data_IF_186601833195
#
_entry.id   IF_186601833195
#
_cell.length_a   1.000
_cell.length_b   1.000
_cell.length_c   1.000
_cell.angle_alpha   90.00
_cell.angle_beta   90.00
_cell.angle_gamma   90.00
#
_symmetry.space_group_name_H-M   'P 1'
#
loop_
_entity.id
_entity.type
_entity.pdbx_description
1 polymer ?
#
# COMPACT_ATOMS: atom_id res chain seq x y z
N UNK A 1 -21.21 2.10 6.20
CA UNK A 1 -19.87 1.10 5.08
C UNK A 1 -18.39 1.50 5.38
N UNK A 2 -18.26 2.51 5.17
CA UNK A 2 -16.67 3.36 5.89
C UNK A 2 -16.18 2.31 6.91
N UNK A 3 -17.00 2.13 8.12
CA UNK A 3 -16.49 1.82 9.12
C UNK A 3 -15.90 0.21 8.99
N UNK A 4 -16.51 -0.51 8.56
CA UNK A 4 -16.67 -1.86 7.84
C UNK A 4 -15.19 -2.34 6.52
N UNK A 5 -14.92 -1.71 5.91
CA UNK A 5 -13.94 -1.41 4.89
C UNK A 5 -12.65 -0.98 5.87
N UNK A 6 -12.76 0.10 6.90
CA UNK A 6 -11.66 0.52 7.96
C UNK A 6 -11.12 -1.25 8.28
N UNK A 7 -11.96 -1.54 9.24
CA UNK A 7 -11.99 -2.52 9.76
C UNK A 7 -10.98 -3.75 9.04
N UNK A 8 -11.64 -3.85 7.56
CA UNK A 8 -11.43 -4.99 6.94
C UNK A 8 -9.74 -5.15 6.66
N UNK A 9 -9.03 -3.24 6.01
CA UNK A 9 -8.07 -2.96 6.15
C UNK A 9 -7.24 -2.78 7.40
N UNK A 10 -7.91 -2.75 8.73
CA UNK A 10 -6.72 -3.29 9.55
C UNK A 10 -6.55 -4.66 10.10
N UNK A 11 -7.29 -5.66 9.41
CA UNK A 11 -7.06 -6.86 9.48
C UNK A 11 -5.99 -6.85 8.73
N UNK A 12 -6.13 -6.82 7.47
CA UNK A 12 -5.26 -6.61 6.61
C UNK A 12 -3.71 -6.32 6.67
N UNK A 13 -3.61 -5.05 7.43
CA UNK A 13 -2.22 -4.82 8.13
C UNK A 13 -2.32 -5.40 9.50
N UNK A 14 -2.84 -6.00 10.09
CA UNK A 14 -1.73 -6.59 11.12
C UNK A 14 -1.48 -7.99 10.85
N UNK A 15 -2.09 -8.44 9.35
CA UNK A 15 -1.25 -9.59 8.92
C UNK A 15 -0.38 -9.63 8.55
N UNK A 16 0.01 -8.27 7.55
CA UNK A 16 1.12 -7.66 6.92
C UNK A 16 2.09 -7.69 7.87
N UNK A 17 1.68 -7.29 8.85
CA UNK A 17 2.69 -7.08 10.22
C UNK A 17 3.26 -8.15 10.82
N UNK A 18 2.44 -8.80 11.13
CA UNK A 18 2.81 -10.50 11.88
C UNK A 18 3.27 -11.70 10.96
N UNK A 19 2.80 -11.39 10.24
CA UNK A 19 2.71 -13.12 9.40
C UNK A 19 3.29 -12.96 8.13
N UNK A 20 2.83 -11.86 7.07
CA UNK A 20 3.57 -11.84 5.83
C UNK A 20 4.85 -12.20 5.41
N UNK A 21 5.23 -11.73 6.38
CA UNK A 21 7.44 -11.98 6.59
C UNK A 21 7.36 -13.24 6.04
N UNK A 22 6.77 -14.15 6.42
CA UNK A 22 7.12 -15.62 6.37
C UNK A 22 5.84 -16.31 5.07
N UNK A 23 4.80 -15.38 4.41
CA UNK A 23 4.45 -15.38 3.60
C UNK A 23 5.16 -16.19 2.43
N UNK A 24 3.90 -17.40 1.61
CA UNK A 24 4.26 -18.29 0.25
C UNK A 24 4.42 -17.14 -0.61
N UNK A 25 4.48 -17.67 -1.92
CA UNK A 25 4.47 -17.27 -3.40
C UNK A 25 2.68 -16.89 -3.43
N UNK A 26 2.01 -17.63 -3.08
CA UNK A 26 0.69 -17.41 -3.40
C UNK A 26 0.09 -16.44 -2.57
N UNK A 27 0.61 -16.75 -1.36
CA UNK A 27 0.08 -15.85 -0.48
C UNK A 27 0.27 -14.19 -0.62
N UNK A 28 1.81 -14.01 -1.18
CA UNK A 28 2.44 -12.65 -1.62
C UNK A 28 1.44 -12.31 -3.12
N UNK A 29 1.28 -13.41 -4.02
CA UNK A 29 0.68 -12.86 -5.31
C UNK A 29 -1.01 -12.41 -4.89
N UNK A 30 -1.43 -12.93 -3.82
CA UNK A 30 -2.91 -12.36 -3.69
C UNK A 30 -2.84 -10.86 -3.30
N UNK A 31 -1.48 -10.46 -2.01
CA UNK A 31 -1.55 -9.41 -1.54
C UNK A 31 -1.23 -8.49 -2.69
N UNK A 32 -0.58 -8.71 -3.51
CA UNK A 32 0.02 -7.92 -5.20
C UNK A 32 -1.23 -7.60 -5.44
N UNK A 33 -2.19 -8.51 -5.86
CA UNK A 33 -2.98 -8.67 -6.58
C UNK A 33 -3.90 -7.42 -6.13
N UNK A 34 -4.39 -7.33 -4.38
CA UNK A 34 -5.25 -7.01 -3.98
C UNK A 34 -4.54 -5.09 -4.30
N UNK A 35 -3.30 -5.21 -3.84
CA UNK A 35 -2.73 -3.68 -3.98
C UNK A 35 -3.04 -2.94 -5.53
N UNK A 36 -2.78 -3.80 -6.72
CA UNK A 36 -2.75 -3.67 -7.98
C UNK A 36 -4.33 -3.26 -8.30
N UNK A 37 -5.28 -4.19 -7.62
CA UNK A 37 -6.98 -4.27 -8.20
C UNK A 37 -7.37 -2.34 -6.86
N UNK A 38 -6.62 -2.55 -6.01
CA UNK A 38 -7.16 -1.31 -4.98
C UNK A 38 -6.76 -0.29 -5.57
N UNK A 39 -6.10 0.00 -5.93
CA UNK A 39 -5.59 1.36 -6.84
C UNK A 39 -6.15 1.70 -8.14
N UNK A 40 -6.05 0.33 -9.18
CA UNK A 40 -7.23 0.55 -10.07
C UNK A 40 -8.42 0.91 -9.82
N UNK A 41 -9.37 0.28 -9.09
CA UNK A 41 -10.70 0.29 -8.35
C UNK A 41 -10.56 2.12 -8.11
N UNK A 42 -9.67 2.62 -7.58
CA UNK A 42 -9.80 4.12 -6.99
C UNK A 42 -9.20 4.82 -7.82
N UNK A 43 -8.58 4.87 -9.03
CA UNK A 43 -8.55 5.32 -10.04
C UNK A 43 -9.16 5.94 -11.01
N UNK A 44 -10.24 5.19 -10.83
CA UNK A 44 -11.19 4.65 -11.68
C UNK A 44 -12.90 5.11 -11.33
N UNK A 45 -12.73 5.18 -10.30
CA UNK A 45 -14.08 5.63 -9.34
C UNK A 45 -14.32 6.74 -9.13
N UNK A 46 -15.93 6.85 -9.94
CA UNK A 46 -16.78 8.35 -9.75
C UNK A 46 -16.96 8.80 -8.62
N UNK A 47 -16.59 7.68 -7.15
CA UNK A 47 -16.81 7.99 -5.93
C UNK A 47 -15.85 7.32 -5.56
N UNK A 48 -15.12 7.82 -5.38
CA UNK A 48 -13.51 7.38 -4.33
C UNK A 48 -13.74 7.40 -2.50
N UNK A 49 -13.12 6.04 -2.31
CA UNK A 49 -13.25 6.11 -0.94
C UNK A 49 -13.22 7.37 -0.48
N UNK A 50 -13.48 7.56 1.10
CA UNK A 50 -13.24 8.66 2.15
C UNK A 50 -11.39 8.64 2.10
N UNK A 51 -11.26 9.78 2.40
CA UNK A 51 -9.58 9.77 3.19
C UNK A 51 -8.91 8.97 3.95
N UNK A 52 -10.21 8.59 5.26
CA UNK A 52 -9.96 7.63 5.96
C UNK A 52 -9.27 5.95 5.32
N UNK A 53 -9.80 5.90 4.37
CA UNK A 53 -10.01 4.45 4.24
C UNK A 53 -8.76 4.46 3.11
N UNK A 54 -8.43 5.80 2.26
CA UNK A 54 -7.24 5.86 1.43
C UNK A 54 -6.08 6.19 2.36
N UNK A 55 -6.07 6.73 3.19
CA UNK A 55 -5.03 6.58 4.35
C UNK A 55 -4.99 4.87 5.03
N UNK A 56 -5.88 4.29 5.61
CA UNK A 56 -5.56 2.95 6.13
C UNK A 56 -4.78 1.95 4.48
N UNK A 57 -5.36 2.23 3.26
CA UNK A 57 -5.00 1.77 2.31
C UNK A 57 -3.50 1.67 1.77
N UNK A 58 -3.43 3.07 1.97
CA UNK A 58 -1.47 3.65 2.03
C UNK A 58 -0.59 2.96 2.65
N UNK A 59 -1.25 3.02 4.36
CA UNK A 59 -0.21 2.49 5.39
C UNK A 59 -0.56 0.70 4.96
N UNK A 60 -1.39 0.42 4.69
CA UNK A 60 -0.99 -1.08 4.31
C UNK A 60 -0.04 -1.44 2.79
N UNK A 61 -0.27 -0.85 2.29
CA UNK A 61 0.90 -0.84 0.86
C UNK A 61 2.02 -0.44 1.55
N UNK A 62 2.44 0.63 2.15
CA UNK A 62 3.30 0.73 2.62
C UNK A 62 4.34 -0.44 3.57
N UNK A 63 3.50 -0.54 4.50
CA UNK A 63 4.20 -1.82 5.09
C UNK A 63 4.50 -3.21 4.31
N UNK A 64 3.13 -3.70 3.12
CA UNK A 64 4.08 -4.51 2.29
C UNK A 64 5.22 -4.12 1.54
N UNK A 65 5.38 -2.93 0.61
CA UNK A 65 6.71 -2.49 0.59
C UNK A 65 8.05 -2.41 1.30
N UNK A 66 7.40 -2.41 2.25
CA UNK A 66 8.81 -2.61 3.81
C UNK A 66 9.07 -4.09 3.69
N UNK A 67 8.27 -4.75 3.19
CA UNK A 67 8.35 -6.55 3.56
C UNK A 67 8.89 -6.78 2.38
N UNK A 68 8.43 -6.69 1.23
CA UNK A 68 8.90 -7.27 0.08
C UNK A 68 9.94 -6.28 -0.79
N UNK A 69 10.01 -5.51 -0.67
CA UNK A 69 11.17 -4.35 -1.41
C UNK A 69 12.74 -4.79 -0.90
N UNK A 70 13.62 -4.98 -1.31
CA UNK A 70 13.51 -5.17 -2.97
C UNK A 70 13.90 -6.43 -3.48
N UNK A 71 13.80 -7.46 -2.72
CA UNK A 71 14.42 -8.86 -3.10
C UNK A 71 12.75 -9.67 -3.48
N UNK A 72 11.86 -9.87 -3.00
CA UNK A 72 10.56 -10.27 -3.42
C UNK A 72 9.86 -9.53 -3.84
N UNK A 73 9.63 -7.93 -4.34
CA UNK A 73 8.87 -7.40 -5.16
C UNK A 73 10.02 -6.00 -5.57
N UNK A 74 10.72 -6.46 -6.43
CA UNK A 74 11.85 -5.48 -6.99
C UNK A 74 11.29 -4.60 -8.41
N UNK A 75 9.98 -4.78 -8.65
CA UNK A 75 9.22 -4.69 -9.76
C UNK A 75 8.18 -3.47 -9.16
N UNK A 76 8.34 -3.23 -8.18
CA UNK A 76 7.18 -2.72 -7.10
C UNK A 76 6.95 -1.30 -7.72
N UNK A 77 7.70 0.03 -7.97
CA UNK A 77 7.40 1.18 -8.56
C UNK A 77 7.56 0.75 -10.03
N UNK A 78 7.87 -0.27 -11.02
CA UNK A 78 7.14 -0.18 -12.41
C UNK A 78 5.83 -0.63 -12.20
N UNK A 79 5.32 -1.43 -11.39
CA UNK A 79 4.03 -1.40 -11.32
C UNK A 79 3.06 -0.69 -11.02
N UNK A 80 3.46 0.13 -10.09
CA UNK A 80 3.04 1.24 -9.55
C UNK A 80 2.83 2.06 -10.67
N UNK A 81 3.73 2.54 -11.49
CA UNK A 81 3.69 3.76 -13.02
C UNK A 81 2.73 2.89 -13.57
N UNK A 82 2.46 1.96 -13.91
CA UNK A 82 1.51 1.27 -14.88
C UNK A 82 0.29 1.40 -14.58
N UNK A 83 -0.60 1.96 -12.92
CA UNK A 83 -1.14 2.18 -13.10
C UNK A 83 -1.48 3.95 -13.03
N UNK A 84 -0.27 4.73 -13.32
CA UNK A 84 -0.62 6.01 -13.64
C UNK A 84 -1.48 6.09 -15.16
N UNK A 85 -1.60 5.33 -16.15
CA UNK A 85 -2.00 5.55 -16.87
C UNK A 85 -3.45 5.96 -17.14
N UNK A 86 -3.74 6.04 -16.18
CA UNK A 86 -5.64 5.99 -15.99
C UNK A 86 -6.02 7.36 -15.65
N UNK A 87 -5.51 8.29 -15.26
CA UNK A 87 -5.97 9.89 -15.06
C UNK A 87 -5.28 9.84 -14.12
N UNK A 88 -5.53 11.46 -13.99
CA UNK A 88 -5.12 12.43 -12.47
C UNK A 88 -5.64 11.46 -10.99
N UNK A 89 -6.77 11.55 -10.55
CA UNK A 89 -6.63 10.78 -9.77
C UNK A 89 -5.91 9.43 -9.04
N UNK A 90 -5.14 8.85 -10.27
CA UNK A 90 -4.45 7.72 -10.07
C UNK A 90 -3.31 8.61 -9.26
N UNK A 91 -2.92 9.34 -10.12
CA UNK A 91 -1.14 10.62 -10.38
C UNK A 91 -1.63 10.89 -8.90
N UNK A 92 -3.01 11.33 -8.18
CA UNK A 92 -2.89 11.71 -6.52
C UNK A 92 -2.73 10.18 -5.90
N UNK A 93 -3.25 9.36 -6.04
CA UNK A 93 -3.03 8.21 -5.76
C UNK A 93 -1.56 7.60 -5.49
N UNK A 94 -0.84 7.61 -6.52
CA UNK A 94 0.50 7.52 -6.32
C UNK A 94 1.66 8.16 -6.00
N UNK A 95 1.53 9.64 -6.13
CA UNK A 95 2.00 10.59 -4.74
C UNK A 95 1.54 10.02 -3.40
N UNK A 96 0.18 10.08 -2.85
CA UNK A 96 0.16 9.40 -1.62
C UNK A 96 1.00 8.22 -0.89
N UNK A 97 1.18 7.24 -1.97
CA UNK A 97 1.62 5.55 -1.65
C UNK A 97 3.01 6.52 -1.39
N UNK A 98 3.55 7.09 -2.12
CA UNK A 98 4.95 7.74 -2.10
C UNK A 98 5.27 8.63 -0.94
N UNK A 99 4.39 9.63 -0.73
CA UNK A 99 4.47 10.39 0.60
C UNK A 99 4.37 9.48 1.81
N UNK A 100 3.43 8.79 1.82
CA UNK A 100 3.69 7.24 3.01
C UNK A 100 4.61 6.93 3.11
N UNK A 101 5.07 6.10 1.79
CA UNK A 101 6.34 5.59 2.22
C UNK A 101 6.99 6.27 2.79
N UNK A 102 8.13 7.34 1.91
CA UNK A 102 8.73 8.42 2.80
C UNK A 102 8.99 8.57 4.27
N UNK A 103 7.30 9.46 4.69
CA UNK A 103 7.06 9.39 5.58
C UNK A 103 7.90 7.93 6.97
N UNK A 104 7.14 7.13 6.44
CA UNK A 104 7.40 5.91 7.28
C UNK A 104 9.14 5.14 7.14
N UNK A 105 9.73 5.38 6.31
CA UNK A 105 11.20 5.16 5.74
C UNK A 105 11.66 6.48 6.95
N UNK A 106 11.67 7.32 6.86
CA UNK A 106 11.75 8.67 7.81
C UNK A 106 12.00 8.64 9.02
N UNK A 107 10.49 8.15 9.69
CA UNK A 107 10.24 7.89 10.99
C UNK A 107 11.30 6.94 11.20
N UNK A 108 11.51 5.93 10.97
CA UNK A 108 12.60 4.67 11.00
C UNK A 108 13.79 5.14 11.33
N UNK A 109 14.39 5.71 10.11
CA UNK A 109 15.54 6.53 10.11
C UNK A 109 16.07 7.48 11.23
N UNK A 110 15.03 8.13 11.52
CA UNK A 110 15.43 9.31 12.63
C UNK A 110 15.41 8.17 14.03
N UNK A 111 14.57 7.34 13.93
CA UNK A 111 14.19 6.48 15.20
C UNK A 111 15.57 5.68 15.50
N UNK A 112 17.27 5.35 13.99
CA UNK A 112 17.83 4.95 14.65
C UNK A 112 19.12 5.91 14.73
N UNK A 113 18.71 7.49 14.51
CA UNK A 113 20.01 8.33 14.79
C UNK A 113 20.18 8.34 15.93
N UNK A 114 18.65 8.23 17.03
CA UNK A 114 18.77 8.76 18.07
C UNK A 114 19.58 7.81 18.75
N UNK A 115 21.37 8.01 18.54
CA UNK A 115 22.53 8.00 19.52
C UNK A 115 23.70 8.59 19.91
#
# INVERSE_FOLDING_TARGET
>A
QDQVKFFCFQVILHYVKTKYAYADTEQQQIIRDFVKHWIQTQGSSTQPDSALIQNKASQVICMVFLTDYPSRWPTFFDDLLHTLNMGVTSTLIYLRILLTINSDVADREVSRTQK
#
